data_IF_085819130602
#
_entry.id   IF_085819130602
#
_cell.length_a   1.000
_cell.length_b   1.000
_cell.length_c   1.000
_cell.angle_alpha   90.00
_cell.angle_beta   90.00
_cell.angle_gamma   90.00
#
_symmetry.space_group_name_H-M   'P 1'
#
loop_
_entity.id
_entity.type
_entity.pdbx_description
1 polymer ?
#
# COMPACT_ATOMS: atom_id res chain seq x y z
N UNK A 1 -43.70 -46.67 12.20
CA UNK A 1 -42.10 -46.88 11.44
C UNK A 1 -41.66 -45.37 11.01
N UNK A 2 -40.64 -44.89 12.19
CA UNK A 2 -40.09 -43.47 11.92
C UNK A 2 -39.03 -43.38 12.10
N UNK A 3 -38.46 -43.14 10.73
CA UNK A 3 -37.04 -43.52 10.40
C UNK A 3 -35.94 -41.71 10.26
N UNK A 4 -35.30 -41.67 11.49
CA UNK A 4 -34.62 -40.34 11.51
C UNK A 4 -33.09 -40.51 11.07
N UNK A 5 -33.38 -39.83 10.01
CA UNK A 5 -31.80 -39.49 9.64
C UNK A 5 -30.64 -38.31 10.27
N UNK A 6 -29.70 -39.36 10.34
CA UNK A 6 -28.97 -39.23 11.35
C UNK A 6 -27.85 -38.15 10.83
N UNK A 7 -27.60 -36.74 11.62
CA UNK A 7 -26.76 -35.81 10.87
C UNK A 7 -25.09 -36.20 10.38
N UNK A 8 -24.95 -35.24 9.12
CA UNK A 8 -23.51 -35.62 8.81
C UNK A 8 -22.65 -34.80 9.66
N UNK A 9 -21.35 -35.61 9.78
CA UNK A 9 -20.22 -34.79 11.12
C UNK A 9 -19.36 -34.57 10.03
N UNK A 10 -19.10 -32.77 9.86
CA UNK A 10 -18.05 -32.09 10.10
C UNK A 10 -16.61 -32.86 10.10
N UNK A 11 -15.85 -32.89 9.02
CA UNK A 11 -14.56 -33.46 8.91
C UNK A 11 -13.80 -32.47 9.20
N UNK A 12 -13.44 -32.05 10.29
CA UNK A 12 -12.08 -31.16 11.29
C UNK A 12 -10.86 -31.98 10.21
N UNK A 13 -10.02 -30.94 9.21
CA UNK A 13 -8.82 -31.14 8.92
C UNK A 13 -7.84 -31.23 9.75
N UNK A 14 -6.92 -31.99 9.94
CA UNK A 14 -6.34 -31.84 11.31
C UNK A 14 -5.16 -31.06 10.31
N UNK A 15 -4.28 -30.05 10.40
CA UNK A 15 -2.77 -29.64 10.06
C UNK A 15 -1.41 -30.20 10.71
N UNK A 16 -1.08 -31.08 9.82
CA UNK A 16 -0.04 -31.54 10.35
C UNK A 16 1.27 -31.04 10.21
N UNK A 17 1.78 -30.53 11.40
CA UNK A 17 3.10 -29.97 11.41
C UNK A 17 4.20 -30.78 11.16
N UNK A 18 5.22 -30.71 10.09
CA UNK A 18 6.20 -31.08 9.75
C UNK A 18 7.36 -31.32 10.52
N UNK A 19 6.82 -32.52 11.29
CA UNK A 19 8.06 -32.79 12.48
C UNK A 19 9.46 -33.59 11.22
N UNK A 20 10.15 -33.26 11.59
CA UNK A 20 11.96 -33.33 11.12
C UNK A 20 12.36 -34.34 11.83
N UNK A 21 12.81 -35.79 11.09
CA UNK A 21 13.34 -36.90 11.42
C UNK A 21 15.24 -36.52 11.91
N UNK A 22 15.32 -36.75 13.25
CA UNK A 22 16.60 -36.80 13.51
C UNK A 22 17.41 -37.99 12.90
N UNK A 23 18.94 -37.68 13.06
CA UNK A 23 19.49 -39.10 13.46
C UNK A 23 20.65 -38.65 14.13
N UNK A 24 20.93 -39.74 15.65
CA UNK A 24 21.87 -39.47 16.29
C UNK A 24 23.34 -39.67 15.58
N UNK A 25 23.88 -38.50 16.64
CA UNK A 25 25.78 -38.53 17.05
C UNK A 25 26.40 -39.84 16.98
N UNK A 26 27.80 -38.59 16.38
CA UNK A 26 29.17 -39.21 17.03
C UNK A 26 30.23 -38.72 17.12
N UNK A 27 30.90 -38.08 17.54
CA UNK A 27 32.16 -37.08 18.30
C UNK A 27 33.25 -36.93 17.84
N UNK A 28 33.98 -36.21 17.84
CA UNK A 28 35.13 -35.60 18.08
C UNK A 28 35.53 -34.34 18.00
N UNK A 29 36.00 -33.52 18.63
CA UNK A 29 36.77 -32.15 19.16
C UNK A 29 37.42 -31.59 18.39
N UNK A 30 37.52 -30.06 18.12
CA UNK A 30 38.43 -29.39 18.59
C UNK A 30 38.29 -27.68 18.00
N UNK A 31 37.73 -27.12 19.13
CA UNK A 31 38.51 -25.62 19.45
C UNK A 31 37.74 -24.20 18.13
N UNK A 32 37.34 -23.62 18.39
CA UNK A 32 37.05 -21.83 18.04
C UNK A 32 36.51 -21.61 17.31
N UNK A 33 35.54 -20.93 17.75
CA UNK A 33 34.95 -19.71 17.25
C UNK A 33 34.70 -19.34 15.60
N UNK A 34 33.36 -19.51 15.46
CA UNK A 34 32.71 -18.58 14.25
C UNK A 34 31.35 -18.49 14.49
N UNK A 35 31.22 -17.43 15.05
CA UNK A 35 30.87 -15.93 14.41
C UNK A 35 29.12 -16.46 13.43
N UNK A 36 27.99 -15.52 13.89
CA UNK A 36 27.23 -15.11 13.43
C UNK A 36 26.17 -15.77 12.63
N UNK A 37 25.40 -16.69 12.46
CA UNK A 37 24.19 -16.33 11.15
C UNK A 37 22.95 -15.42 11.51
N UNK A 38 22.65 -14.78 12.27
CA UNK A 38 21.86 -13.60 12.32
C UNK A 38 22.34 -12.18 11.33
N UNK A 39 23.19 -11.82 10.68
CA UNK A 39 23.49 -10.99 9.86
C UNK A 39 22.98 -11.30 8.68
N UNK A 40 22.21 -11.67 7.51
CA UNK A 40 21.96 -11.69 7.22
C UNK A 40 20.36 -10.81 6.63
N UNK A 41 19.86 -11.47 7.61
CA UNK A 41 18.18 -10.51 7.53
C UNK A 41 18.63 -9.38 8.56
N UNK A 42 19.13 -9.10 9.34
CA UNK A 42 19.25 -7.49 10.20
C UNK A 42 19.97 -6.93 8.80
N UNK A 43 20.77 -7.12 7.80
CA UNK A 43 21.20 -6.28 6.70
C UNK A 43 20.23 -6.05 5.75
N UNK A 44 19.35 -6.69 5.54
CA UNK A 44 18.07 -6.56 4.89
C UNK A 44 17.11 -5.26 5.73
N UNK A 45 16.98 -5.37 6.96
CA UNK A 45 16.26 -4.51 7.57
C UNK A 45 17.05 -3.15 7.73
N UNK A 46 18.27 -3.11 8.02
CA UNK A 46 19.02 -1.74 7.96
C UNK A 46 19.66 -1.11 7.37
N UNK A 47 19.21 -1.87 5.71
CA UNK A 47 19.87 -0.66 4.59
C UNK A 47 18.88 0.56 4.29
N UNK A 48 17.68 0.45 4.58
CA UNK A 48 16.84 1.63 4.42
C UNK A 48 16.76 2.51 5.47
N UNK A 49 17.29 2.70 6.95
CA UNK A 49 17.61 3.27 7.80
C UNK A 49 18.48 4.57 7.68
N UNK A 50 19.17 4.42 6.93
CA UNK A 50 20.45 5.60 7.05
C UNK A 50 20.25 6.00 5.70
N UNK A 51 19.37 6.60 5.21
CA UNK A 51 19.47 7.65 3.73
C UNK A 51 18.68 8.89 3.76
N UNK A 52 18.96 9.87 4.50
CA UNK A 52 18.32 11.20 4.51
C UNK A 52 17.88 11.81 3.56
N UNK A 53 16.91 10.89 2.80
CA UNK A 53 16.08 11.28 1.38
C UNK A 53 15.05 11.96 2.33
N UNK A 54 14.64 13.00 2.46
CA UNK A 54 13.38 13.53 3.35
C UNK A 54 12.38 13.84 1.81
N UNK A 55 11.39 13.46 2.09
CA UNK A 55 10.18 13.58 1.30
C UNK A 55 10.10 15.13 1.14
N UNK A 56 9.67 15.68 -0.06
CA UNK A 56 9.19 16.58 -0.64
C UNK A 56 7.80 17.08 -0.72
N UNK A 57 7.18 17.75 0.25
CA UNK A 57 5.69 17.78 0.02
C UNK A 57 6.03 19.31 -0.79
N UNK A 58 5.55 19.93 -2.31
CA UNK A 58 5.22 21.28 -2.57
C UNK A 58 4.18 21.17 -2.75
N UNK A 59 3.44 22.68 -2.32
CA UNK A 59 1.98 23.25 -1.84
C UNK A 59 2.13 24.00 -3.96
N UNK A 60 1.12 23.92 -4.30
CA UNK A 60 0.66 24.65 -5.82
C UNK A 60 -0.54 25.27 -5.18
N UNK A 61 -0.43 26.42 -5.42
CA UNK A 61 -1.83 27.12 -5.57
C UNK A 61 -2.54 26.72 -7.01
N UNK A 62 -4.09 26.70 -6.61
CA UNK A 62 -4.79 25.88 -8.26
C UNK A 62 -5.50 27.15 -8.73
N UNK A 63 -5.60 27.10 -10.17
CA UNK A 63 -6.36 28.34 -10.78
C UNK A 63 -7.27 27.48 -11.24
N UNK A 64 -8.29 27.25 -10.38
CA UNK A 64 -9.48 26.61 -11.01
C UNK A 64 -10.69 27.11 -12.24
N UNK A 65 -10.18 27.62 -12.87
CA UNK A 65 -11.10 28.52 -14.27
C UNK A 65 -9.88 27.73 -14.98
N UNK A 66 -8.97 26.95 -15.16
CA UNK A 66 -8.18 26.71 -16.05
C UNK A 66 -7.35 25.56 -15.96
N UNK A 67 -7.57 25.00 -15.31
CA UNK A 67 -6.98 23.74 -14.72
C UNK A 67 -7.52 22.62 -15.27
N UNK A 68 -6.53 21.99 -16.02
CA UNK A 68 -6.73 20.25 -16.30
C UNK A 68 -5.55 19.48 -15.83
N UNK A 69 -6.30 19.36 -14.56
CA UNK A 69 -5.25 18.52 -13.10
C UNK A 69 -6.10 17.79 -12.86
N UNK A 70 -5.28 16.61 -11.84
CA UNK A 70 -5.73 15.73 -11.15
C UNK A 70 -7.34 15.98 -10.71
N UNK A 71 -7.73 17.05 -9.88
CA UNK A 71 -9.14 17.14 -9.26
C UNK A 71 -9.74 17.26 -10.32
N UNK A 72 -9.81 17.90 -11.25
CA UNK A 72 -10.71 18.47 -12.57
C UNK A 72 -10.34 17.00 -13.11
N UNK A 73 -9.73 16.60 -13.22
CA UNK A 73 -9.81 14.79 -14.54
C UNK A 73 -10.58 13.94 -13.73
N UNK A 74 -10.15 13.69 -12.58
CA UNK A 74 -10.68 12.29 -11.40
C UNK A 74 -12.34 12.86 -10.62
N UNK A 75 -12.07 14.29 -9.90
CA UNK A 75 -12.92 14.29 -9.20
C UNK A 75 -14.31 15.45 -9.87
N UNK A 76 -15.28 15.44 -10.75
CA UNK A 76 -15.99 16.25 -11.10
C UNK A 76 -16.67 17.19 -10.59
N UNK A 77 -16.61 16.62 -9.03
CA UNK A 77 -17.73 17.48 -7.59
C UNK A 77 -16.71 18.38 -6.82
N UNK A 78 -15.54 18.15 -6.94
CA UNK A 78 -14.25 18.60 -5.91
C UNK A 78 -13.45 19.81 -6.49
N UNK A 79 -13.75 20.41 -8.18
CA UNK A 79 -13.09 21.18 -9.40
C UNK A 79 -13.28 22.37 -8.94
N UNK A 80 -14.17 23.28 -8.07
CA UNK A 80 -14.14 24.28 -7.59
C UNK A 80 -13.98 24.67 -6.24
N UNK A 81 -13.53 22.99 -5.22
CA UNK A 81 -13.54 23.32 -3.91
C UNK A 81 -12.61 23.24 -3.10
N UNK A 82 -11.40 23.22 -4.29
CA UNK A 82 -9.69 22.57 -3.92
C UNK A 82 -9.11 23.54 -4.55
N UNK A 83 -8.48 24.59 -3.69
CA UNK A 83 -7.46 25.72 -3.90
C UNK A 83 -6.28 25.46 -4.24
N UNK A 84 -5.87 24.39 -3.19
CA UNK A 84 -4.54 24.11 -3.12
C UNK A 84 -4.17 22.59 -3.84
N UNK A 85 -3.08 22.15 -4.34
CA UNK A 85 -2.44 20.85 -4.94
C UNK A 85 -1.40 20.46 -4.33
N UNK A 86 -1.41 19.05 -3.32
CA UNK A 86 -0.09 19.00 -2.82
C UNK A 86 0.71 17.91 -3.77
N UNK A 87 2.00 18.07 -4.66
CA UNK A 87 2.81 17.36 -5.07
C UNK A 87 3.49 16.65 -4.23
N UNK A 88 3.56 15.79 -3.93
CA UNK A 88 4.48 14.24 -2.75
C UNK A 88 5.42 13.56 -3.53
N UNK A 89 6.95 13.85 -3.75
CA UNK A 89 7.68 13.01 -4.33
C UNK A 89 8.44 12.36 -2.89
N UNK A 90 8.03 10.85 -3.08
CA UNK A 90 8.35 9.94 -1.87
C UNK A 90 10.13 9.38 -2.70
N UNK A 91 10.97 9.33 -1.83
CA UNK A 91 12.32 9.05 -1.72
C UNK A 91 12.61 7.82 -1.34
N UNK A 92 11.61 6.75 -1.55
CA UNK A 92 11.82 5.08 -0.63
C UNK A 92 12.77 4.60 -1.34
N UNK A 93 13.11 4.66 -2.90
CA UNK A 93 13.99 3.60 -3.70
C UNK A 93 14.73 4.50 -4.72
N UNK A 94 15.51 3.93 -5.26
CA UNK A 94 16.63 4.20 -6.46
C UNK A 94 15.90 5.21 -7.79
N UNK A 95 14.48 5.31 -7.68
CA UNK A 95 13.59 5.69 -8.37
C UNK A 95 12.47 6.60 -7.57
N UNK A 96 12.49 7.45 -7.53
CA UNK A 96 11.06 8.38 -6.92
C UNK A 96 9.72 8.40 -7.52
N UNK A 97 9.25 8.22 -6.41
CA UNK A 97 7.61 7.96 -7.30
C UNK A 97 7.00 9.93 -6.85
N UNK A 98 6.38 10.45 -8.04
CA UNK A 98 5.62 11.66 -7.64
C UNK A 98 3.86 11.11 -7.62
N UNK A 99 3.10 11.61 -6.38
CA UNK A 99 1.57 11.73 -6.31
C UNK A 99 1.23 13.27 -6.31
N UNK A 100 0.27 13.35 -6.83
CA UNK A 100 -0.36 14.79 -6.88
C UNK A 100 -1.39 14.18 -5.58
N UNK A 101 -1.85 14.85 -4.48
CA UNK A 101 -2.77 15.02 -3.90
C UNK A 101 -3.16 16.19 -3.44
N UNK A 102 -4.71 16.35 -2.88
CA UNK A 102 -5.50 17.59 -2.64
C UNK A 102 -6.07 17.01 -1.07
N UNK A 103 -6.37 18.19 -0.17
CA UNK A 103 -7.00 17.46 1.08
C UNK A 103 -8.50 18.15 0.95
N UNK A 104 -9.19 18.08 1.30
CA UNK A 104 -10.93 18.14 1.28
C UNK A 104 -11.64 17.56 2.61
N UNK A 105 -12.31 18.42 3.36
CA UNK A 105 -13.17 18.31 4.29
C UNK A 105 -11.56 17.66 5.46
N UNK A 106 -12.16 16.57 5.64
CA UNK A 106 -11.37 15.62 6.76
C UNK A 106 -10.50 14.28 5.85
N UNK A 107 -10.24 14.50 4.89
CA UNK A 107 -9.79 13.46 3.67
C UNK A 107 -9.18 13.90 2.56
N UNK A 108 -7.45 13.35 2.65
CA UNK A 108 -6.63 13.73 2.13
C UNK A 108 -6.79 12.63 0.59
N UNK A 109 -6.71 13.14 -0.74
CA UNK A 109 -7.40 12.18 -1.88
C UNK A 109 -5.92 12.24 -2.54
N UNK A 110 -5.06 11.12 -2.98
CA UNK A 110 -4.16 10.82 -3.50
C UNK A 110 -4.05 10.22 -4.73
N UNK A 111 -3.00 10.19 -6.01
CA UNK A 111 -3.01 10.09 -7.18
C UNK A 111 -2.05 8.41 -6.79
N UNK A 112 -2.53 7.08 -7.33
CA UNK A 112 -2.00 6.08 -7.22
C UNK A 112 -0.14 6.32 -7.34
N UNK A 113 0.88 5.56 -6.41
CA UNK A 113 1.58 5.68 -6.97
C UNK A 113 2.22 4.69 -8.27
N UNK A 114 2.39 5.32 -9.51
CA UNK A 114 3.00 4.39 -10.66
C UNK A 114 4.28 4.51 -10.69
N UNK A 115 4.80 3.21 -10.72
CA UNK A 115 5.73 2.82 -11.26
C UNK A 115 6.00 1.69 -12.06
N UNK A 116 6.58 1.45 -13.31
CA UNK A 116 7.03 0.81 -14.32
C UNK A 116 7.17 -0.95 -13.62
N UNK A 117 7.71 -1.07 -12.74
CA UNK A 117 8.10 -2.03 -12.00
C UNK A 117 8.19 -1.98 -10.60
N UNK A 118 7.24 -2.66 -9.59
CA UNK A 118 8.02 -2.80 -8.40
C UNK A 118 8.69 -4.29 -8.08
N UNK A 119 10.00 -3.66 -7.11
CA UNK A 119 10.59 -5.13 -6.49
C UNK A 119 9.24 -5.51 -5.76
N UNK A 120 9.79 -6.79 -5.41
CA UNK A 120 8.98 -7.47 -4.28
C UNK A 120 9.11 -6.25 -2.82
N UNK A 121 7.95 -6.43 -2.28
CA UNK A 121 8.43 -5.79 -0.84
C UNK A 121 7.73 -4.18 -1.44
N UNK A 122 8.40 -3.54 -2.26
CA UNK A 122 8.88 -1.84 -2.49
C UNK A 122 7.27 -1.42 -2.56
N UNK A 123 6.47 -1.98 -3.44
CA UNK A 123 5.04 -1.56 -3.23
C UNK A 123 4.47 -1.34 -2.13
N UNK A 124 4.52 -2.21 -1.10
CA UNK A 124 3.81 -2.46 0.31
C UNK A 124 4.93 -1.25 0.97
N UNK A 125 6.08 -0.96 1.15
CA UNK A 125 6.90 -0.04 1.73
C UNK A 125 6.45 1.57 1.48
N UNK A 126 5.64 1.20 0.00
CA UNK A 126 5.65 3.14 -0.76
C UNK A 126 4.20 3.18 -0.14
N UNK A 127 3.34 2.49 -0.20
CA UNK A 127 2.07 2.88 0.44
C UNK A 127 1.60 2.87 1.90
N UNK A 128 2.72 1.93 2.64
CA UNK A 128 2.44 2.38 4.16
C UNK A 128 3.46 3.46 4.46
N UNK A 129 4.38 3.67 3.56
CA UNK A 129 5.33 5.11 3.29
C UNK A 129 3.95 6.59 3.41
N UNK A 130 3.02 6.01 2.10
CA UNK A 130 2.40 7.02 2.09
C UNK A 130 1.16 7.07 3.00
N UNK A 131 0.56 6.08 4.35
CA UNK A 131 -0.17 6.36 4.67
C UNK A 131 0.78 7.14 6.27
N UNK A 132 2.14 7.01 6.76
CA UNK A 132 2.67 7.40 7.77
C UNK A 132 2.75 9.01 7.24
N UNK A 133 3.14 9.44 5.97
CA UNK A 133 3.15 10.92 5.26
C UNK A 133 1.98 11.49 5.76
N UNK A 134 0.86 11.06 5.28
CA UNK A 134 -0.62 11.56 5.42
C UNK A 134 -0.94 11.50 6.84
N UNK A 135 -1.00 10.89 7.51
CA UNK A 135 -1.35 11.08 8.98
C UNK A 135 -0.35 11.72 10.02
N UNK A 136 0.82 11.85 9.34
CA UNK A 136 1.88 12.80 10.03
C UNK A 136 1.83 14.52 9.92
N UNK A 137 1.37 14.41 8.15
CA UNK A 137 1.50 15.66 7.92
C UNK A 137 0.19 16.60 7.83
N UNK A 138 -0.81 15.51 7.69
CA UNK A 138 -2.41 16.63 7.16
C UNK A 138 -3.29 16.11 8.93
N UNK A 139 -3.06 15.37 9.36
CA UNK A 139 -4.19 15.66 10.27
C UNK A 139 -5.50 14.97 10.15
N UNK A 140 -5.68 14.18 8.51
CA UNK A 140 -7.05 13.87 7.90
C UNK A 140 -7.31 12.70 8.91
N UNK A 141 -8.65 12.05 8.77
CA UNK A 141 -8.73 10.59 10.02
C UNK A 141 -8.71 9.76 7.95
N UNK A 142 -8.92 10.15 6.91
CA UNK A 142 -9.68 9.32 5.96
C UNK A 142 -8.29 9.93 4.90
N UNK A 143 -8.07 8.39 3.95
CA UNK A 143 -7.09 8.74 2.68
C UNK A 143 -7.62 7.77 1.66
N UNK A 144 -7.60 8.71 0.61
CA UNK A 144 -7.97 8.19 -0.89
C UNK A 144 -7.36 8.13 -1.74
N UNK A 145 -7.05 6.95 -2.37
CA UNK A 145 -6.02 6.85 -3.57
C UNK A 145 -7.14 6.59 -4.62
N UNK A 146 -6.75 6.98 -5.46
CA UNK A 146 -7.23 7.60 -7.20
C UNK A 146 -6.10 6.74 -8.19
N UNK A 147 -6.52 5.52 -8.08
CA UNK A 147 -5.82 4.33 -9.24
C UNK A 147 -6.24 5.08 -10.60
N UNK A 148 -5.68 5.17 -11.76
CA UNK A 148 -5.72 5.29 -13.43
C UNK A 148 -5.87 3.69 -13.66
N UNK A 149 -6.83 3.23 -14.28
CA UNK A 149 -6.76 1.84 -15.04
C UNK A 149 -6.12 2.09 -16.20
N UNK A 150 -5.96 3.20 -16.70
CA UNK A 150 -5.79 3.06 -18.28
C UNK A 150 -3.97 3.34 -17.87
N UNK A 151 -3.42 3.29 -16.92
CA UNK A 151 -1.90 3.38 -16.43
C UNK A 151 -1.46 1.79 -16.40
N UNK A 152 -2.52 1.15 -15.73
CA UNK A 152 -2.50 -0.12 -15.16
C UNK A 152 -2.95 -1.21 -16.16
N UNK A 153 -2.74 -1.09 -17.44
CA UNK A 153 -2.89 -1.98 -18.70
C UNK A 153 -2.72 -3.60 -18.35
N UNK A 154 -1.77 -3.99 -17.44
CA UNK A 154 -1.45 -5.63 -17.71
C UNK A 154 -1.57 -5.46 -15.86
N UNK A 155 -2.35 -5.25 -14.81
CA UNK A 155 -2.27 -5.42 -13.98
C UNK A 155 -3.11 -4.65 -12.25
N UNK A 156 -3.96 -3.84 -13.27
CA UNK A 156 -4.81 -3.52 -12.24
C UNK A 156 -4.94 -4.20 -10.79
N UNK A 157 -5.60 -5.18 -11.31
CA UNK A 157 -5.86 -5.94 -9.89
C UNK A 157 -4.95 -6.47 -9.66
N UNK A 158 -3.83 -6.98 -9.28
CA UNK A 158 -3.18 -6.98 -8.30
C UNK A 158 -2.59 -5.71 -7.66
N UNK A 159 -2.89 -4.56 -8.07
CA UNK A 159 -2.38 -3.41 -6.79
C UNK A 159 -3.66 -2.84 -6.58
N UNK A 160 -4.77 -3.47 -7.21
CA UNK A 160 -5.87 -3.32 -6.33
C UNK A 160 -5.98 -4.48 -4.86
N UNK A 161 -5.91 -5.34 -5.15
CA UNK A 161 -5.55 -6.47 -3.99
C UNK A 161 -4.64 -6.39 -3.15
N UNK A 162 -3.46 -5.50 -3.30
CA UNK A 162 -2.48 -5.61 -3.13
C UNK A 162 -2.88 -3.99 -2.12
N UNK A 163 -3.54 -3.33 -2.30
CA UNK A 163 -4.43 -2.60 -1.01
C UNK A 163 -5.47 -2.84 -0.49
N UNK A 164 -6.16 -3.72 -0.90
CA UNK A 164 -6.98 -4.47 -0.04
C UNK A 164 -5.99 -5.22 1.09
N UNK A 165 -5.34 -6.18 0.62
CA UNK A 165 -4.16 -7.01 1.61
C UNK A 165 -3.99 -5.63 2.81
N UNK A 166 -3.45 -4.43 2.45
CA UNK A 166 -3.39 -3.44 3.30
C UNK A 166 -4.64 -2.74 3.98
N UNK A 167 -6.04 -3.13 3.87
CA UNK A 167 -6.57 -2.68 4.76
C UNK A 167 -7.75 -1.97 4.04
N UNK A 168 -7.37 -1.49 2.75
CA UNK A 168 -7.69 -0.04 2.04
C UNK A 168 -9.48 -0.91 1.46
N UNK A 169 -10.23 -0.08 1.47
CA UNK A 169 -11.50 -0.64 0.84
C UNK A 169 -12.00 0.03 -0.07
N UNK A 170 -12.84 -0.70 -1.24
CA UNK A 170 -13.01 0.24 -2.46
C UNK A 170 -14.23 1.24 -2.03
N UNK A 171 -14.48 2.20 -2.47
CA UNK A 171 -15.14 3.52 -2.81
C UNK A 171 -16.26 3.29 -3.94
N UNK A 172 -17.71 3.71 -3.47
CA UNK A 172 -18.40 3.71 -4.71
C UNK A 172 -17.99 4.99 -5.45
N UNK A 173 -18.18 4.74 -6.47
CA UNK A 173 -17.66 6.38 -7.80
C UNK A 173 -19.07 6.89 -6.89
N UNK A 174 -20.21 6.89 -7.14
CA UNK A 174 -21.20 8.24 -6.78
C UNK A 174 -20.65 8.97 -5.75
N UNK A 175 -19.99 8.25 -4.49
CA UNK A 175 -19.89 9.42 -3.29
C UNK A 175 -18.87 10.43 -3.83
N UNK A 176 -17.89 10.49 -4.42
CA UNK A 176 -17.34 11.35 -5.15
C UNK A 176 -17.13 12.19 -6.76
N UNK A 177 -18.18 11.36 -7.25
CA UNK A 177 -18.28 11.88 -8.89
C UNK A 177 -17.38 11.50 -9.89
N UNK A 178 -16.34 10.22 -9.23
CA UNK A 178 -15.13 9.71 -9.65
C UNK A 178 -15.39 10.14 -11.89
N UNK A 179 -14.66 9.88 -12.30
CA UNK A 179 -14.25 9.73 -13.37
C UNK A 179 -14.26 8.15 -13.80
N UNK A 180 -15.11 7.69 -14.74
CA UNK A 180 -14.78 6.09 -15.08
C UNK A 180 -13.94 5.19 -15.18
N UNK A 181 -12.91 6.27 -15.96
CA UNK A 181 -11.27 5.90 -16.07
C UNK A 181 -10.73 5.35 -14.63
N UNK A 182 -10.93 5.43 -13.23
CA UNK A 182 -10.10 5.53 -12.04
C UNK A 182 -11.18 4.30 -11.38
N UNK A 183 -10.40 4.34 -10.13
CA UNK A 183 -10.94 3.14 -9.14
C UNK A 183 -10.23 3.79 -7.84
N UNK A 184 -11.44 4.22 -6.44
CA UNK A 184 -11.16 4.67 -5.85
C UNK A 184 -10.80 3.71 -4.66
N UNK A 185 -9.93 3.58 -3.12
CA UNK A 185 -9.85 3.27 -2.45
C UNK A 185 -9.76 4.02 -1.61
N UNK A 186 -10.01 3.72 -0.68
CA UNK A 186 -10.36 4.36 0.68
C UNK A 186 -9.38 3.29 2.03
N UNK A 187 -9.01 4.32 3.33
CA UNK A 187 -8.05 3.63 4.41
C UNK A 187 -8.29 4.93 5.44
N UNK A 188 -8.54 4.37 6.26
CA UNK A 188 -8.56 5.33 7.80
C UNK A 188 -7.55 5.36 8.61
N UNK A 189 -6.85 6.41 8.39
CA UNK A 189 -5.65 6.82 9.32
C UNK A 189 -5.99 6.61 10.70
#
# INVERSE_FOLDING_TARGET
>A
MIIASSAKKELAIPMQVLQQQQPSSTNTSDTSTTANSDSTIQLAHEYCRQQDHKDIIHFIQRDSNTANDFVTKVFSRFSRNVDELMLINVHESCRPVQCEAFIHENTVFLTSPVKEQWNDGEFQACVTHLIELAEEKTGCEYLVIAIDKRHCTNNHNAMLRAFMYLGFQMIDPSVYGQEAGYILVGYEL
#
